data_IF_704032801458
#
_entry.id   IF_704032801458
#
_cell.length_a   1.000
_cell.length_b   1.000
_cell.length_c   1.000
_cell.angle_alpha   90.00
_cell.angle_beta   90.00
_cell.angle_gamma   90.00
#
_symmetry.space_group_name_H-M   'P 1'
#
loop_
_entity.id
_entity.type
_entity.pdbx_description
1 polymer ?
#
# COMPACT_ATOMS: atom_id res chain seq x y z
N UNK A 1 -56.78 21.65 -24.19
CA UNK A 1 -56.83 19.80 -24.30
C UNK A 1 -55.04 20.12 -24.08
N UNK A 2 -54.58 20.02 -22.64
CA UNK A 2 -53.61 18.64 -22.53
C UNK A 2 -52.22 18.60 -23.59
N UNK A 3 -51.46 19.15 -23.13
CA UNK A 3 -50.49 18.30 -21.69
C UNK A 3 -49.50 17.34 -22.29
N UNK A 4 -48.17 17.95 -22.39
CA UNK A 4 -47.02 17.23 -21.61
C UNK A 4 -45.76 17.27 -22.22
N UNK A 5 -44.96 18.09 -21.32
CA UNK A 5 -43.34 18.00 -21.44
C UNK A 5 -42.88 16.96 -21.44
N UNK A 6 -41.84 16.26 -21.46
CA UNK A 6 -40.95 14.75 -21.82
C UNK A 6 -39.45 15.39 -21.27
N UNK A 7 -38.68 15.95 -20.51
CA UNK A 7 -37.64 15.74 -19.69
C UNK A 7 -37.08 14.19 -19.64
N UNK A 8 -36.16 14.18 -20.15
CA UNK A 8 -35.35 12.95 -20.16
C UNK A 8 -33.93 12.95 -19.55
N UNK A 9 -33.60 13.35 -18.93
CA UNK A 9 -32.71 12.23 -17.47
C UNK A 9 -31.18 11.81 -18.43
N UNK A 10 -30.79 12.50 -17.43
CA UNK A 10 -28.92 12.60 -17.25
C UNK A 10 -28.71 10.98 -17.65
N UNK A 11 -28.01 10.77 -18.59
CA UNK A 11 -27.06 9.02 -18.48
C UNK A 11 -25.76 9.66 -17.56
N UNK A 12 -25.65 9.52 -16.36
CA UNK A 12 -24.15 9.55 -15.69
C UNK A 12 -23.65 8.32 -15.87
N UNK A 13 -22.45 8.25 -16.40
CA UNK A 13 -21.71 7.35 -17.21
C UNK A 13 -20.90 6.73 -15.66
N UNK A 14 -21.58 6.42 -15.04
CA UNK A 14 -20.98 6.18 -13.86
C UNK A 14 -20.26 4.60 -14.04
N UNK A 15 -18.78 4.93 -14.40
CA UNK A 15 -17.57 3.53 -14.87
C UNK A 15 -17.70 3.00 -13.47
N UNK A 16 -18.49 1.80 -12.77
CA UNK A 16 -17.53 1.03 -11.86
C UNK A 16 -16.85 0.23 -12.58
N UNK A 17 -15.71 0.41 -11.68
CA UNK A 17 -14.50 -0.33 -12.00
C UNK A 17 -15.14 -1.76 -11.34
N UNK A 18 -15.01 -2.64 -12.37
CA UNK A 18 -15.44 -4.05 -11.36
C UNK A 18 -14.38 -4.89 -10.96
N UNK A 19 -14.37 -4.74 -9.51
CA UNK A 19 -12.93 -5.41 -9.15
C UNK A 19 -13.21 -7.15 -9.68
N UNK A 20 -12.78 -7.44 -9.83
CA UNK A 20 -12.75 -9.01 -10.57
C UNK A 20 -12.55 -9.76 -8.68
N UNK A 21 -13.54 -10.76 -8.31
CA UNK A 21 -13.30 -11.42 -7.61
C UNK A 21 -12.16 -12.82 -7.92
N UNK A 22 -11.04 -12.43 -7.84
CA UNK A 22 -10.26 -13.69 -8.17
C UNK A 22 -10.23 -14.70 -7.27
N UNK A 23 -10.25 -15.90 -7.20
CA UNK A 23 -10.18 -16.95 -6.82
C UNK A 23 -8.85 -17.97 -6.23
N UNK A 24 -8.68 -19.14 -5.40
CA UNK A 24 -7.56 -20.06 -5.54
C UNK A 24 -6.46 -18.70 -4.92
N UNK A 25 -5.39 -19.35 -6.06
CA UNK A 25 -4.26 -18.77 -5.21
C UNK A 25 -4.14 -17.45 -5.71
N UNK A 26 -4.86 -16.68 -6.55
CA UNK A 26 -4.35 -15.33 -7.14
C UNK A 26 -6.13 -14.38 -6.33
N UNK A 27 -6.72 -15.42 -5.51
CA UNK A 27 -7.46 -14.72 -4.43
C UNK A 27 -7.46 -13.35 -3.81
N UNK A 28 -8.48 -12.31 -3.51
CA UNK A 28 -8.35 -11.03 -2.91
C UNK A 28 -7.53 -10.62 -1.45
N UNK A 29 -6.90 -10.58 -0.99
CA UNK A 29 -6.45 -10.22 0.34
C UNK A 29 -6.58 -8.91 0.88
N UNK A 30 -7.21 -8.60 1.08
CA UNK A 30 -6.93 -7.26 1.74
C UNK A 30 -5.72 -7.10 2.58
N UNK A 31 -4.78 -5.92 2.79
CA UNK A 31 -3.79 -5.80 3.47
C UNK A 31 -3.00 -6.25 3.50
N UNK A 32 -2.47 -7.91 2.54
CA UNK A 32 -1.41 -8.80 2.48
C UNK A 32 -1.83 -9.29 1.30
N UNK A 33 -0.57 -10.29 1.39
CA UNK A 33 -0.06 -11.14 -0.12
C UNK A 33 -1.24 -12.01 -0.28
N UNK A 34 -1.86 -12.37 -1.29
CA UNK A 34 -1.81 -14.11 -2.04
C UNK A 34 -1.12 -14.43 -2.27
N UNK A 35 -1.48 -16.40 -2.85
CA UNK A 35 -0.45 -17.09 -2.55
C UNK A 35 0.22 -17.27 -4.22
N UNK A 36 0.13 -15.78 -4.95
CA UNK A 36 0.83 -15.24 -6.15
C UNK A 36 1.54 -14.66 -6.13
N UNK A 37 1.70 -14.04 -4.58
CA UNK A 37 2.92 -12.84 -4.00
C UNK A 37 2.27 -11.54 -4.95
N UNK A 38 1.27 -11.83 -4.96
CA UNK A 38 0.52 -9.84 -5.34
C UNK A 38 0.24 -9.04 -3.60
N UNK A 39 0.67 -8.61 -3.34
CA UNK A 39 0.22 -7.34 -2.25
C UNK A 39 -1.42 -6.61 -2.62
N UNK A 40 -1.92 -6.57 -1.73
CA UNK A 40 -3.22 -6.04 -1.62
C UNK A 40 -3.20 -4.61 -0.84
N UNK A 41 -3.88 -3.25 -1.17
CA UNK A 41 -4.03 -2.77 0.30
C UNK A 41 -5.22 -3.06 1.28
N UNK A 42 -5.40 -2.51 2.29
CA UNK A 42 -6.26 -2.37 2.79
C UNK A 42 -8.03 -2.17 2.44
N UNK A 43 -8.28 -1.65 1.50
CA UNK A 43 -8.92 -0.88 0.72
C UNK A 43 -9.17 -2.40 -0.55
N UNK A 44 -8.18 -3.43 -0.23
CA UNK A 44 -8.57 -4.74 -1.22
C UNK A 44 -7.67 -4.10 -2.94
N UNK A 45 -6.97 -2.55 -2.84
CA UNK A 45 -6.24 -2.47 -4.13
C UNK A 45 -5.21 -3.45 -4.65
N UNK A 46 -5.04 -4.05 -5.62
CA UNK A 46 -4.09 -4.68 -5.89
C UNK A 46 -2.66 -3.67 -6.31
N UNK A 47 -1.75 -4.18 -5.91
CA UNK A 47 -0.40 -4.02 -5.82
C UNK A 47 0.96 -4.64 -7.14
N UNK A 48 1.97 -4.43 -7.47
CA UNK A 48 2.97 -4.86 -8.24
C UNK A 48 4.14 -3.89 -7.43
N UNK A 49 5.18 -4.99 -7.44
CA UNK A 49 6.20 -4.66 -6.97
C UNK A 49 6.77 -3.59 -7.91
N UNK A 50 7.53 -2.63 -7.88
CA UNK A 50 8.08 -1.97 -8.92
C UNK A 50 9.59 -1.36 -8.75
N UNK A 51 10.02 -0.92 -7.38
CA UNK A 51 11.55 -1.34 -6.83
C UNK A 51 11.35 -1.79 -5.84
N UNK A 52 12.92 -2.46 -6.00
CA UNK A 52 13.10 -3.48 -4.31
C UNK A 52 14.68 -2.60 -3.76
N UNK A 53 14.65 -2.81 -2.71
CA UNK A 53 15.80 -2.00 -1.73
C UNK A 53 16.33 -0.56 -2.04
N UNK A 54 14.99 -0.04 -1.68
CA UNK A 54 15.48 1.73 -1.82
C UNK A 54 15.59 2.23 -0.40
N UNK A 55 16.23 3.46 -0.93
CA UNK A 55 17.01 4.52 0.27
C UNK A 55 15.63 4.56 1.25
N UNK A 56 16.30 5.09 2.57
CA UNK A 56 15.64 5.96 3.39
C UNK A 56 15.01 7.17 2.77
N UNK A 57 16.04 7.83 2.40
CA UNK A 57 15.78 9.09 1.30
C UNK A 57 14.39 8.85 0.29
N UNK A 58 14.35 8.22 -0.07
CA UNK A 58 13.25 7.63 -1.39
C UNK A 58 12.29 7.12 -0.79
N UNK A 59 12.16 6.50 0.31
CA UNK A 59 11.28 5.91 0.72
C UNK A 59 10.27 7.34 1.55
N UNK A 60 10.98 8.62 2.33
CA UNK A 60 10.34 9.76 2.49
C UNK A 60 10.09 10.20 1.12
N UNK A 61 10.95 10.72 0.11
CA UNK A 61 9.95 11.14 -0.79
C UNK A 61 8.98 10.69 -0.82
N UNK A 62 8.70 9.51 -1.44
CA UNK A 62 7.35 8.98 -2.02
C UNK A 62 6.19 8.70 -0.82
N UNK A 63 6.69 9.07 0.45
CA UNK A 63 5.12 8.82 1.21
C UNK A 63 5.08 10.63 1.81
N UNK A 64 5.60 11.55 1.04
CA UNK A 64 5.71 12.88 1.03
C UNK A 64 5.04 13.39 0.10
N UNK A 65 5.19 12.58 -1.18
CA UNK A 65 4.42 12.84 -2.67
C UNK A 65 2.94 11.98 -2.21
N UNK A 66 2.85 11.18 -1.15
CA UNK A 66 1.44 10.92 -1.07
C UNK A 66 1.56 9.40 -1.15
N UNK A 67 2.50 8.31 -0.50
CA UNK A 67 2.40 7.07 -0.25
C UNK A 67 2.32 6.44 0.54
N UNK A 68 1.29 5.35 0.71
CA UNK A 68 0.96 4.97 1.58
C UNK A 68 2.28 4.16 2.46
N UNK A 69 2.31 3.26 3.65
CA UNK A 69 2.80 2.74 4.22
C UNK A 69 2.52 1.26 4.68
N UNK A 70 3.67 0.29 4.38
CA UNK A 70 3.00 -1.11 5.02
C UNK A 70 4.32 -1.91 6.08
N UNK A 71 4.40 -2.13 7.13
CA UNK A 71 5.29 -2.50 7.85
C UNK A 71 5.48 -4.18 8.35
N UNK A 72 6.57 -4.93 7.85
CA UNK A 72 6.03 -5.94 9.08
C UNK A 72 7.59 -6.06 9.51
N UNK A 73 7.83 -6.98 10.84
CA UNK A 73 9.00 -7.03 11.67
C UNK A 73 9.83 -7.96 11.41
N UNK A 74 9.29 -9.05 10.53
CA UNK A 74 9.94 -10.49 10.68
C UNK A 74 10.85 -10.41 9.78
N UNK A 75 11.17 -9.71 8.46
CA UNK A 75 11.80 -9.51 7.39
C UNK A 75 11.76 -11.14 6.81
N UNK A 76 10.19 -11.11 6.48
CA UNK A 76 9.91 -12.36 5.61
C UNK A 76 9.12 -12.10 4.68
N UNK A 77 9.04 -10.47 4.14
CA UNK A 77 8.43 -9.88 3.15
C UNK A 77 7.14 -10.42 3.27
N UNK A 78 6.23 -10.74 4.43
CA UNK A 78 5.07 -10.63 4.97
C UNK A 78 4.20 -11.69 4.15
N UNK A 79 4.77 -12.74 3.99
CA UNK A 79 4.01 -14.11 3.71
C UNK A 79 3.77 -14.98 4.96
N UNK A 80 2.69 -15.85 4.70
CA UNK A 80 2.46 -16.90 5.60
C UNK A 80 1.61 -15.70 6.89
N UNK A 81 1.62 -16.25 8.31
CA UNK A 81 1.24 -15.53 9.09
C UNK A 81 1.79 -14.32 9.70
N UNK A 82 2.60 -13.95 9.20
CA UNK A 82 3.78 -12.34 9.31
C UNK A 82 2.59 -11.29 8.69
N UNK A 83 1.41 -11.36 9.10
CA UNK A 83 0.67 -9.91 8.10
C UNK A 83 1.54 -8.21 8.46
N UNK A 84 1.50 -7.75 7.45
CA UNK A 84 1.78 -6.21 7.64
C UNK A 84 1.12 -5.60 7.93
N UNK A 85 1.48 -4.38 9.46
CA UNK A 85 0.72 -3.43 9.81
C UNK A 85 0.47 -1.94 8.56
N UNK A 86 -0.57 -1.52 8.69
CA UNK A 86 -0.90 -0.15 8.01
C UNK A 86 -0.77 0.96 8.62
N UNK A 87 0.21 1.55 8.93
CA UNK A 87 -0.01 2.61 10.02
C UNK A 87 -0.80 3.68 9.32
N UNK A 88 -1.80 5.30 9.96
CA UNK A 88 -1.79 5.68 9.83
C UNK A 88 -1.65 6.72 8.68
N UNK A 89 -1.84 7.17 7.81
CA UNK A 89 -1.63 8.24 6.45
C UNK A 89 -1.06 9.47 7.24
N UNK A 90 -1.62 9.83 7.63
CA UNK A 90 -1.52 11.41 8.88
C UNK A 90 0.20 10.83 9.57
N UNK A 91 -0.05 10.43 10.07
CA UNK A 91 1.22 9.92 11.33
C UNK A 91 2.58 9.63 10.27
N UNK A 92 2.31 8.85 9.17
CA UNK A 92 3.10 8.53 8.41
C UNK A 92 3.89 9.61 7.88
N UNK A 93 2.91 10.68 7.27
CA UNK A 93 3.17 11.93 6.88
C UNK A 93 4.12 13.01 7.61
N UNK A 94 3.56 12.86 8.47
CA UNK A 94 4.38 13.32 10.00
C UNK A 94 5.90 13.36 10.01
N UNK A 95 5.67 12.09 9.72
CA UNK A 95 7.33 11.21 10.10
C UNK A 95 8.24 11.53 9.23
N UNK A 96 7.77 11.44 7.68
CA UNK A 96 8.33 11.63 6.30
C UNK A 96 8.99 13.24 6.60
N UNK A 97 8.24 13.76 7.10
CA UNK A 97 8.41 15.44 6.87
C UNK A 97 9.76 15.43 7.79
N UNK A 98 10.13 14.78 9.09
CA UNK A 98 10.72 15.08 9.79
C UNK A 98 12.44 14.19 9.78
N UNK A 99 11.82 13.03 9.05
CA UNK A 99 13.19 12.47 8.79
C UNK A 99 13.11 11.12 7.70
N UNK A 100 14.05 10.68 7.07
CA UNK A 100 14.02 9.43 6.02
C UNK A 100 13.94 7.91 7.09
N UNK A 101 13.51 6.98 6.85
CA UNK A 101 13.58 5.77 7.67
C UNK A 101 14.61 5.26 7.60
N UNK A 102 15.15 4.43 9.00
CA UNK A 102 16.70 4.12 9.13
C UNK A 102 16.43 2.19 9.20
N UNK A 103 17.52 2.07 8.16
CA UNK A 103 17.94 0.36 8.75
C UNK A 103 18.68 0.33 9.95
N UNK A 104 18.43 -0.90 10.51
CA UNK A 104 19.83 -1.00 11.19
C UNK A 104 20.71 -1.42 11.06
N UNK A 105 21.74 -0.68 12.00
CA UNK A 105 23.22 -1.22 11.02
C UNK A 105 24.04 -2.42 11.77
N UNK A 106 22.79 -3.03 12.48
CA UNK A 106 22.98 -4.72 12.99
C UNK A 106 21.47 -5.21 13.08
N UNK A 107 20.94 -5.40 11.63
CA UNK A 107 19.82 -6.24 11.35
C UNK A 107 19.88 -7.60 12.10
N UNK A 108 18.81 -7.94 12.46
CA UNK A 108 18.66 -9.16 13.58
C UNK A 108 17.46 -10.01 12.43
N UNK A 109 17.06 -9.58 11.05
CA UNK A 109 16.70 -10.34 10.04
C UNK A 109 16.65 -9.47 8.76
N UNK A 110 16.27 -10.31 7.87
CA UNK A 110 16.70 -9.53 6.63
C UNK A 110 15.93 -8.40 6.88
N UNK A 111 16.98 -7.10 6.32
CA UNK A 111 16.02 -5.87 6.07
C UNK A 111 16.29 -5.37 5.16
N UNK A 112 14.84 -4.38 4.72
CA UNK A 112 14.82 -3.56 3.14
C UNK A 112 14.02 -2.93 2.99
N UNK A 113 13.79 -2.44 2.31
CA UNK A 113 12.59 -1.41 1.67
C UNK A 113 11.95 -1.15 0.45
N UNK A 114 10.72 -1.60 -0.12
CA UNK A 114 10.44 -1.83 -1.17
C UNK A 114 9.20 -0.47 -2.01
N UNK A 115 9.06 -0.60 -2.87
CA UNK A 115 7.95 -0.28 -3.57
C UNK A 115 6.76 -0.34 -4.05
N UNK A 116 5.73 -0.79 -4.09
CA UNK A 116 4.91 -1.37 -4.85
C UNK A 116 3.79 -0.16 -5.14
N UNK A 117 3.24 -0.48 -6.19
CA UNK A 117 2.11 0.07 -6.98
C UNK A 117 1.12 -0.24 -7.71
N UNK A 118 -0.21 0.04 -7.69
CA UNK A 118 -1.23 -0.40 -8.35
C UNK A 118 -2.46 0.29 -8.34
N UNK A 119 -3.23 0.78 -9.14
CA UNK A 119 -4.65 1.27 -9.22
C UNK A 119 -4.70 2.76 -8.89
N UNK A 120 -3.42 3.80 -8.98
CA UNK A 120 -3.22 4.89 -8.85
C UNK A 120 -2.36 4.71 -7.20
N UNK A 121 -2.24 3.75 -6.61
CA UNK A 121 -1.50 3.78 -5.31
C UNK A 121 -0.49 3.31 -5.24
N UNK A 122 0.61 4.26 -5.06
CA UNK A 122 1.74 4.05 -4.30
C UNK A 122 1.90 3.63 -3.03
N UNK A 123 2.78 2.93 -2.51
CA UNK A 123 3.07 1.67 -1.02
C UNK A 123 4.38 1.70 -0.91
N UNK A 124 4.66 2.12 0.06
CA UNK A 124 6.41 2.08 0.54
C UNK A 124 6.35 0.86 1.40
N UNK A 125 7.33 -0.09 1.68
CA UNK A 125 6.82 -1.58 2.40
C UNK A 125 8.40 -1.52 3.40
N UNK A 126 8.38 -1.41 4.24
CA UNK A 126 9.35 -1.60 5.24
C UNK A 126 9.37 -3.24 5.49
N UNK A 127 10.74 -4.04 5.85
CA UNK A 127 10.55 -5.12 5.89
C UNK A 127 11.92 -4.89 7.36
N UNK A 128 11.82 -6.10 8.10
CA UNK A 128 12.55 -5.95 9.23
C UNK A 128 13.01 -5.41 10.06
N UNK A 129 14.15 -4.90 10.56
CA UNK A 129 14.96 -3.89 11.69
C UNK A 129 14.83 -2.12 10.69
N UNK A 130 13.33 -1.57 10.26
CA UNK A 130 13.09 -0.46 10.05
C UNK A 130 12.93 0.60 11.35
N UNK A 131 13.05 1.42 11.60
CA UNK A 131 12.88 2.60 12.57
C UNK A 131 12.51 3.75 11.41
N UNK A 132 11.27 4.51 12.03
CA UNK A 132 11.10 5.56 10.93
C UNK A 132 10.09 6.35 12.37
N UNK A 133 10.84 7.34 13.35
CA UNK A 133 10.66 8.07 13.98
C UNK A 133 9.47 7.61 15.03
N UNK A 134 8.52 7.53 15.31
CA UNK A 134 7.37 7.01 16.38
C UNK A 134 6.70 6.33 15.35
N UNK A 135 6.45 6.04 14.25
CA UNK A 135 5.99 5.28 13.47
C UNK A 135 5.82 3.44 13.83
N UNK A 136 7.32 3.36 13.59
CA UNK A 136 7.85 1.78 14.06
C UNK A 136 9.18 1.66 14.22
N UNK A 137 9.65 0.79 15.17
CA UNK A 137 10.88 0.49 15.97
C UNK A 137 10.92 -0.22 16.72
#
# INVERSE_FOLDING_TARGET
MTSRARTTKTADRSTASAVHASTGRSAVRPGTFNLAGELFTPAAARLALVDSDISGERAAALVRDGAEVAFEACGCGGGGPCRPVWPEVAVVSFAAKASPPRISPRPSAPTWIDVWAGDGTTVVFCHGDVTWGSVFG
#
